data_IF_052584614347
#
_entry.id   IF_052584614347
#
_cell.length_a   1.000
_cell.length_b   1.000
_cell.length_c   1.000
_cell.angle_alpha   90.00
_cell.angle_beta   90.00
_cell.angle_gamma   90.00
#
_symmetry.space_group_name_H-M   'P 1'
#
loop_
_entity.id
_entity.type
_entity.pdbx_description
1 polymer ?
#
# COMPACT_ATOMS: atom_id res chain seq x y z
N UNK A 1 -8.67 18.57 27.96
CA UNK A 1 -8.86 19.13 26.92
C UNK A 1 -7.86 17.99 26.51
N UNK A 2 -8.83 16.68 25.52
CA UNK A 2 -7.68 15.88 24.38
C UNK A 2 -6.78 15.92 23.76
N UNK A 3 -5.52 16.28 24.04
CA UNK A 3 -4.40 16.38 22.64
C UNK A 3 -4.47 15.61 21.62
N UNK A 4 -5.25 16.54 20.52
CA UNK A 4 -4.56 16.03 19.31
C UNK A 4 -3.61 15.55 18.67
N UNK A 5 -3.38 14.43 18.25
CA UNK A 5 -1.99 14.38 18.19
C UNK A 5 -1.24 14.77 16.91
N UNK A 6 -0.41 16.18 17.38
CA UNK A 6 0.02 16.73 15.93
C UNK A 6 0.75 15.74 15.35
N UNK A 7 0.64 15.69 13.57
CA UNK A 7 0.87 15.30 12.73
C UNK A 7 2.61 15.81 12.09
N UNK A 8 3.57 15.14 13.13
CA UNK A 8 5.06 15.66 12.59
C UNK A 8 5.43 14.66 11.91
N UNK A 9 5.02 15.12 10.63
CA UNK A 9 5.04 14.76 9.23
C UNK A 9 5.01 15.49 8.01
N UNK A 10 4.41 16.75 8.19
CA UNK A 10 3.80 17.52 7.23
C UNK A 10 5.72 18.63 6.74
N UNK A 11 6.09 17.90 5.39
CA UNK A 11 7.03 18.39 5.12
C UNK A 11 6.65 19.55 4.48
N UNK A 12 7.01 20.82 5.10
CA UNK A 12 6.31 22.16 4.53
C UNK A 12 6.66 21.72 3.00
N UNK A 13 5.18 21.92 1.70
CA UNK A 13 5.61 22.16 0.58
C UNK A 13 4.32 21.05 -0.48
N UNK A 14 3.92 19.94 0.68
CA UNK A 14 3.13 19.35 -0.12
C UNK A 14 1.66 18.89 0.29
N UNK A 15 0.93 19.57 -0.92
CA UNK A 15 -0.63 19.29 -0.76
C UNK A 15 -1.06 18.32 -1.57
N UNK A 16 -1.94 17.38 -0.99
CA UNK A 16 -2.85 16.64 -1.27
C UNK A 16 -4.06 16.49 -1.28
N UNK A 17 -4.41 17.96 -1.59
CA UNK A 17 -6.18 18.09 -1.81
C UNK A 17 -6.45 17.52 -2.84
N UNK A 18 -5.84 17.77 -3.92
CA UNK A 18 -6.10 17.25 -5.91
C UNK A 18 -6.45 15.91 -5.58
N UNK A 19 -5.07 15.31 -4.96
CA UNK A 19 -4.76 13.66 -5.00
C UNK A 19 -6.25 13.24 -4.44
N UNK A 20 -6.33 13.80 -3.04
CA UNK A 20 -8.04 13.51 -2.33
C UNK A 20 -9.25 13.46 -3.03
N UNK A 21 -9.55 15.08 -3.53
CA UNK A 21 -10.78 14.91 -4.38
C UNK A 21 -10.64 14.10 -5.75
N UNK A 22 -9.40 13.51 -6.40
CA UNK A 22 -9.30 12.85 -7.76
C UNK A 22 -9.67 11.55 -6.59
N UNK A 23 -9.00 10.99 -5.91
CA UNK A 23 -9.79 9.97 -5.65
C UNK A 23 -11.73 9.75 -4.55
N UNK A 24 -11.99 11.30 -4.23
CA UNK A 24 -13.39 11.23 -4.30
C UNK A 24 -14.17 10.83 -5.31
N UNK A 25 -13.67 11.45 -6.09
CA UNK A 25 -14.40 11.39 -7.43
C UNK A 25 -14.71 10.17 -8.61
N UNK A 26 -12.73 9.62 -8.09
CA UNK A 26 -13.47 7.65 -8.82
C UNK A 26 -14.02 7.28 -7.74
N UNK A 27 -14.63 7.29 -6.46
CA UNK A 27 -15.29 6.33 -5.60
C UNK A 27 -16.68 6.60 -5.60
N UNK A 28 -16.98 7.97 -6.18
CA UNK A 28 -18.36 8.55 -6.20
C UNK A 28 -19.07 7.86 -7.37
N UNK A 29 -18.12 7.52 -8.61
CA UNK A 29 -18.88 6.94 -9.35
C UNK A 29 -19.09 5.23 -9.37
N UNK A 30 -19.27 5.03 -8.35
CA UNK A 30 -19.54 3.77 -8.10
C UNK A 30 -18.49 2.74 -8.07
N UNK A 31 -17.45 3.07 -9.24
CA UNK A 31 -16.98 1.13 -9.39
C UNK A 31 -16.21 0.92 -8.81
N UNK A 32 -15.84 1.35 -7.49
CA UNK A 32 -14.92 0.35 -6.96
C UNK A 32 -16.05 -0.94 -5.96
N UNK A 33 -17.78 -0.47 -6.16
CA UNK A 33 -18.26 -1.40 -5.07
C UNK A 33 -18.44 -2.85 -6.64
N UNK A 34 -18.53 -2.85 -7.52
CA UNK A 34 -18.20 -4.16 -8.17
C UNK A 34 -17.25 -4.99 -7.65
N UNK A 35 -17.45 -6.19 -7.45
CA UNK A 35 -16.79 -7.69 -6.98
C UNK A 35 -15.58 -7.36 -7.62
N UNK A 36 -15.88 -7.85 -9.46
CA UNK A 36 -14.65 -7.76 -10.28
C UNK A 36 -13.78 -6.76 -10.48
N UNK A 37 -13.93 -5.36 -9.72
CA UNK A 37 -13.02 -4.28 -10.18
C UNK A 37 -12.54 -4.73 -8.76
N UNK A 38 -13.01 -5.14 -7.26
CA UNK A 38 -12.06 -5.35 -6.67
C UNK A 38 -10.91 -6.49 -6.60
N UNK A 39 -11.74 -7.56 -7.10
CA UNK A 39 -10.33 -8.49 -7.04
C UNK A 39 -9.77 -8.38 -8.39
N UNK A 40 -9.31 -7.54 -9.57
CA UNK A 40 -8.80 -7.03 -10.14
C UNK A 40 -7.72 -6.42 -9.66
N UNK A 41 -8.31 -5.67 -8.58
CA UNK A 41 -7.14 -4.65 -7.67
C UNK A 41 -6.07 -5.57 -6.75
N UNK A 42 -6.96 -6.35 -6.34
CA UNK A 42 -6.20 -7.51 -5.37
C UNK A 42 -5.26 -8.46 -6.46
N UNK A 43 -5.72 -8.93 -7.48
CA UNK A 43 -4.55 -9.35 -8.46
C UNK A 43 -3.59 -8.52 -8.76
N UNK A 44 -3.53 -7.19 -9.16
CA UNK A 44 -2.78 -6.19 -9.45
C UNK A 44 -1.78 -5.78 -8.60
N UNK A 45 -2.24 -5.77 -6.80
CA UNK A 45 -1.28 -5.86 -5.91
C UNK A 45 -0.69 -7.26 -5.76
N UNK A 46 -1.00 -8.23 -5.99
CA UNK A 46 -0.29 -9.50 -5.78
C UNK A 46 0.91 -9.53 -7.02
N UNK A 47 0.19 -8.85 -8.01
CA UNK A 47 1.41 -8.85 -9.26
C UNK A 47 2.48 -7.54 -8.94
N UNK A 48 2.56 -7.02 -8.15
CA UNK A 48 2.91 -5.67 -7.96
C UNK A 48 4.08 -6.44 -6.94
N UNK A 49 3.60 -7.46 -5.95
CA UNK A 49 4.56 -7.60 -5.03
C UNK A 49 5.14 -8.81 -5.60
N UNK A 50 5.08 -9.56 -6.81
CA UNK A 50 5.61 -10.72 -7.22
C UNK A 50 6.38 -10.09 -8.12
N UNK A 51 6.14 -9.19 -9.09
CA UNK A 51 7.01 -8.42 -10.34
C UNK A 51 8.14 -7.98 -9.39
N UNK A 52 8.02 -7.17 -8.39
CA UNK A 52 9.03 -6.47 -7.71
C UNK A 52 9.97 -6.75 -6.50
N UNK A 53 9.82 -8.26 -6.52
CA UNK A 53 10.03 -8.71 -5.11
C UNK A 53 11.37 -8.36 -5.13
N UNK A 54 12.63 -8.08 -5.68
CA UNK A 54 13.64 -7.76 -5.28
C UNK A 54 13.95 -6.55 -4.70
N UNK A 55 13.55 -5.35 -5.77
CA UNK A 55 13.70 -4.16 -5.32
C UNK A 55 12.96 -3.68 -3.81
N UNK A 56 11.92 -4.52 -3.66
CA UNK A 56 11.06 -4.09 -2.15
C UNK A 56 12.08 -4.79 -1.07
N UNK A 57 12.55 -6.17 -1.35
CA UNK A 57 13.46 -6.83 -0.59
C UNK A 57 14.51 -6.02 -0.71
N UNK A 58 15.27 -5.26 -1.67
CA UNK A 58 16.69 -4.56 -1.52
C UNK A 58 16.05 -3.12 -0.56
N UNK A 59 14.80 -2.24 -0.80
CA UNK A 59 14.68 -1.66 0.06
C UNK A 59 15.00 -1.65 1.42
N UNK A 60 13.91 -2.90 1.84
CA UNK A 60 13.67 -3.49 3.24
C UNK A 60 15.41 -3.67 3.68
N UNK A 61 16.45 -3.87 2.98
CA UNK A 61 17.46 -4.12 3.42
C UNK A 61 18.18 -2.93 3.89
N UNK A 62 18.11 -1.90 2.68
CA UNK A 62 18.67 -0.66 3.20
C UNK A 62 18.11 -0.16 4.19
N UNK A 63 16.86 -0.01 4.39
CA UNK A 63 16.47 0.97 5.21
C UNK A 63 16.28 0.49 6.35
N UNK A 64 15.84 -0.86 6.62
CA UNK A 64 15.61 -1.78 7.67
C UNK A 64 16.34 -2.74 8.39
N UNK A 65 17.51 -2.82 7.31
CA UNK A 65 18.48 -4.47 7.52
C UNK A 65 17.95 -5.01 7.20
N UNK A 66 16.99 -5.42 7.38
CA UNK A 66 15.96 -7.23 7.56
C UNK A 66 17.09 -8.05 6.23
N UNK A 67 17.28 -9.03 6.93
CA UNK A 67 17.81 -10.12 5.72
C UNK A 67 16.71 -10.57 4.82
N UNK A 68 16.95 -11.03 3.60
CA UNK A 68 15.98 -11.63 2.50
C UNK A 68 14.84 -12.40 3.02
N UNK A 69 15.44 -13.44 3.96
CA UNK A 69 14.15 -14.57 4.91
C UNK A 69 13.10 -13.54 5.51
N UNK A 70 13.40 -12.62 6.45
CA UNK A 70 12.87 -12.06 7.57
C UNK A 70 12.10 -11.23 6.34
N UNK A 71 12.70 -10.28 5.41
CA UNK A 71 11.42 -9.51 4.51
C UNK A 71 10.38 -10.18 3.72
N UNK A 72 10.60 -11.64 3.27
CA UNK A 72 9.66 -12.46 2.48
C UNK A 72 8.97 -12.77 3.68
N UNK A 73 9.20 -13.35 4.69
CA UNK A 73 8.04 -13.97 6.04
C UNK A 73 7.13 -12.90 6.54
N UNK A 74 8.05 -11.90 7.19
CA UNK A 74 6.85 -10.73 7.50
C UNK A 74 6.59 -9.73 6.90
N UNK A 75 6.80 -9.59 5.86
CA UNK A 75 6.43 -8.53 4.82
C UNK A 75 5.78 -8.83 3.54
N UNK A 76 6.42 -9.53 2.69
CA UNK A 76 5.94 -9.72 1.35
C UNK A 76 4.80 -11.18 1.49
N UNK A 77 5.75 -12.28 2.04
CA UNK A 77 4.56 -13.67 2.06
C UNK A 77 3.15 -13.29 2.56
N UNK A 78 3.47 -12.63 4.42
CA UNK A 78 2.16 -12.48 4.90
C UNK A 78 0.81 -11.62 3.68
N UNK A 79 1.23 -10.55 3.32
CA UNK A 79 0.32 -9.79 2.12
C UNK A 79 -0.03 -11.00 0.82
N UNK A 80 0.91 -11.75 0.54
CA UNK A 80 0.63 -12.50 -0.92
C UNK A 80 -0.17 -13.26 0.28
N UNK A 81 -0.37 -14.06 1.18
CA UNK A 81 -1.30 -14.80 1.61
C UNK A 81 -2.72 -14.58 1.59
N UNK A 82 -2.53 -12.74 2.71
CA UNK A 82 -3.78 -12.37 2.89
C UNK A 82 -4.16 -11.70 1.91
N UNK A 83 -4.08 -11.18 0.58
CA UNK A 83 -4.52 -11.19 -0.69
C UNK A 83 -5.08 -12.78 -1.45
N UNK A 84 -4.62 -13.45 -1.18
CA UNK A 84 -4.88 -15.19 -1.87
C UNK A 84 -6.14 -15.47 -1.28
N UNK A 85 -6.67 -15.05 0.28
CA UNK A 85 -7.76 -15.37 1.18
C UNK A 85 -8.51 -14.49 0.50
N UNK A 86 -8.80 -12.96 0.77
CA UNK A 86 -9.77 -12.32 0.39
C UNK A 86 -10.59 -12.23 -0.50
#
# INVERSE_FOLDING_TARGET
>A
MPMRPSLQAVHAGVCYLDKVEKLKASFETGKTRAIEWRRNQLLALKRLLEENQHDLLAALKSDLGKCETEAVVSEQGFLLSDIDHT
#
